data_IF_017440179029
#
_entry.id   IF_017440179029
#
_cell.length_a   1.000
_cell.length_b   1.000
_cell.length_c   1.000
_cell.angle_alpha   90.00
_cell.angle_beta   90.00
_cell.angle_gamma   90.00
#
_symmetry.space_group_name_H-M   'P 1'
#
loop_
_entity.id
_entity.type
_entity.pdbx_description
1 polymer ?
#
# COMPACT_ATOMS: atom_id res chain seq x y z
N UNK A 1 25.41 49.20 15.61
CA UNK A 1 26.13 48.90 14.75
C UNK A 1 27.15 47.23 15.44
N UNK A 2 26.66 46.18 14.63
CA UNK A 2 24.95 45.03 14.33
C UNK A 2 25.13 43.97 14.91
N UNK A 3 24.41 43.28 15.29
CA UNK A 3 24.33 42.29 15.88
C UNK A 3 24.31 41.19 14.17
N UNK A 4 25.32 40.37 14.08
CA UNK A 4 25.20 38.90 13.08
C UNK A 4 24.53 37.93 13.54
N UNK A 5 23.33 37.92 13.27
CA UNK A 5 22.38 36.97 13.28
C UNK A 5 22.62 36.46 11.72
N UNK A 6 22.13 35.20 11.47
CA UNK A 6 22.03 34.51 10.18
C UNK A 6 23.33 32.99 10.46
N UNK A 7 23.08 32.55 9.88
CA UNK A 7 21.89 31.28 9.90
C UNK A 7 22.51 29.71 10.01
N UNK A 8 21.27 29.25 11.02
CA UNK A 8 22.21 27.50 10.77
C UNK A 8 20.88 27.14 9.49
N UNK A 9 21.58 27.05 8.96
CA UNK A 9 21.11 26.31 7.39
C UNK A 9 21.53 24.77 8.32
N UNK A 10 20.20 24.37 8.58
CA UNK A 10 19.81 22.86 8.65
C UNK A 10 19.10 22.62 7.21
N UNK A 11 20.39 21.72 6.92
CA UNK A 11 20.59 20.84 5.46
C UNK A 11 19.25 19.82 6.18
N UNK A 12 18.09 20.16 5.35
CA UNK A 12 16.79 19.49 5.00
C UNK A 12 17.62 17.55 4.94
N UNK A 13 17.55 17.09 6.03
CA UNK A 13 17.24 15.87 5.95
C UNK A 13 17.03 14.95 4.72
N UNK A 14 17.94 14.56 3.95
CA UNK A 14 17.55 13.68 2.81
C UNK A 14 17.66 12.25 3.58
N UNK A 15 16.54 12.26 3.69
CA UNK A 15 16.12 10.38 4.08
C UNK A 15 15.77 10.22 2.48
N UNK A 16 16.88 9.43 1.94
CA UNK A 16 16.60 8.24 0.53
C UNK A 16 15.61 7.47 1.83
N UNK A 17 14.28 7.81 1.02
CA UNK A 17 13.29 7.23 1.24
C UNK A 17 13.49 5.71 0.45
N UNK A 18 13.81 5.37 0.78
CA UNK A 18 14.27 3.65 0.00
C UNK A 18 13.04 2.56 -0.39
N UNK A 19 11.72 3.80 0.24
CA UNK A 19 10.47 3.36 -0.40
C UNK A 19 9.87 3.44 -1.32
N UNK A 20 8.98 2.64 -1.76
CA UNK A 20 8.36 3.26 -2.56
C UNK A 20 7.93 4.21 -3.64
N UNK A 21 8.11 4.92 -3.85
CA UNK A 21 7.25 6.43 -4.49
C UNK A 21 5.88 6.60 -4.11
N UNK A 22 5.19 7.60 -3.49
CA UNK A 22 4.05 7.96 -3.15
C UNK A 22 2.81 7.52 -4.72
N UNK A 23 3.43 8.17 -5.70
CA UNK A 23 2.84 7.47 -6.90
C UNK A 23 2.56 6.31 -6.93
N UNK A 24 3.50 5.40 -6.99
CA UNK A 24 3.24 3.85 -6.56
C UNK A 24 2.53 3.54 -5.77
N UNK A 25 2.81 3.73 -4.74
CA UNK A 25 1.70 3.23 -3.25
C UNK A 25 -0.11 3.67 -3.65
N UNK A 26 -0.04 4.77 -3.88
CA UNK A 26 -1.43 5.52 -4.84
C UNK A 26 -2.07 4.31 -5.86
N UNK A 27 -1.38 4.26 -6.84
CA UNK A 27 -1.62 3.93 -7.90
C UNK A 27 -1.46 2.12 -7.49
N UNK A 28 -1.03 1.05 -6.60
CA UNK A 28 -0.85 0.15 -6.23
C UNK A 28 -2.34 0.26 -5.30
N UNK A 29 -2.75 0.90 -4.43
CA UNK A 29 -4.24 1.13 -4.05
C UNK A 29 -5.33 1.18 -4.89
N UNK A 30 -5.12 2.30 -6.50
CA UNK A 30 -6.51 2.22 -6.58
C UNK A 30 -6.57 0.89 -7.69
N UNK A 31 -5.43 0.22 -8.31
CA UNK A 31 -5.68 -1.06 -9.24
C UNK A 31 -6.21 -2.48 -7.87
N UNK A 32 -6.16 -2.40 -6.23
CA UNK A 32 -6.50 -3.10 -5.54
C UNK A 32 -8.07 -2.92 -5.52
N UNK A 33 -8.67 -1.49 -5.05
CA UNK A 33 -9.96 -1.37 -5.18
C UNK A 33 -10.71 -1.40 -6.23
N UNK A 34 -10.28 -1.43 -7.70
CA UNK A 34 -10.44 -1.99 -9.14
C UNK A 34 -10.64 -3.51 -8.58
N UNK A 35 -10.22 -4.13 -8.28
CA UNK A 35 -9.94 -5.88 -8.51
C UNK A 35 -10.70 -6.15 -7.08
N UNK A 36 -11.48 -5.84 -6.11
CA UNK A 36 -12.47 -5.89 -5.29
C UNK A 36 -13.89 -5.37 -5.51
N UNK A 37 -13.56 -4.34 -6.80
CA UNK A 37 -15.27 -3.97 -7.31
C UNK A 37 -15.52 -5.15 -8.56
N UNK A 38 -14.20 -5.24 -9.41
CA UNK A 38 -14.55 -6.44 -10.15
C UNK A 38 -14.63 -8.20 -10.11
N UNK A 39 -14.15 -8.63 -8.46
CA UNK A 39 -14.19 -9.81 -8.02
C UNK A 39 -15.83 -9.52 -7.50
N UNK A 40 -16.26 -8.94 -7.72
CA UNK A 40 -18.37 -8.57 -7.02
C UNK A 40 -18.79 -9.05 -7.60
N UNK A 41 -18.55 -8.69 -9.30
CA UNK A 41 -19.27 -9.20 -10.26
C UNK A 41 -18.89 -10.70 -10.93
N UNK A 42 -18.46 -11.26 -10.08
CA UNK A 42 -17.84 -12.89 -10.71
C UNK A 42 -17.09 -13.03 -11.78
N UNK A 43 -16.32 -12.01 -12.20
CA UNK A 43 -15.33 -11.73 -13.24
C UNK A 43 -14.07 -12.53 -13.35
N UNK A 44 -13.89 -14.01 -13.48
CA UNK A 44 -12.86 -14.82 -13.08
C UNK A 44 -11.77 -14.16 -13.74
N UNK A 45 -11.53 -13.19 -14.33
CA UNK A 45 -10.35 -12.79 -15.33
C UNK A 45 -9.43 -11.49 -14.34
N UNK A 46 -10.87 -10.94 -13.49
CA UNK A 46 -10.68 -10.02 -12.13
C UNK A 46 -9.35 -9.69 -11.93
N UNK A 47 -9.08 -10.65 -10.90
CA UNK A 47 -7.89 -11.30 -10.65
C UNK A 47 -6.47 -10.91 -11.27
N UNK A 48 -6.69 -11.68 -12.33
CA UNK A 48 -5.85 -12.01 -13.59
C UNK A 48 -5.05 -10.20 -14.14
N UNK A 49 -6.27 -9.73 -14.57
CA UNK A 49 -6.02 -7.96 -14.28
C UNK A 49 -5.54 -7.52 -14.00
N UNK A 50 -5.68 -7.56 -12.79
CA UNK A 50 -5.02 -6.56 -10.93
C UNK A 50 -3.69 -7.33 -11.09
N UNK A 51 -3.72 -8.35 -11.21
CA UNK A 51 -1.68 -8.85 -11.24
C UNK A 51 -1.08 -8.24 -12.34
N UNK A 52 -1.54 -8.34 -13.74
CA UNK A 52 -1.12 -7.89 -14.42
C UNK A 52 -0.84 -5.91 -14.70
N UNK A 53 -1.65 -5.76 -13.80
CA UNK A 53 -1.72 -4.09 -13.86
C UNK A 53 -0.53 -3.58 -12.72
N UNK A 54 -0.59 -4.51 -11.53
CA UNK A 54 0.43 -4.42 -10.73
C UNK A 54 1.93 -4.65 -11.19
N UNK A 55 1.65 -6.22 -12.04
CA UNK A 55 3.36 -5.45 -12.79
C UNK A 55 4.06 -4.51 -13.59
N UNK A 56 2.93 -4.16 -14.24
CA UNK A 56 2.91 -3.05 -15.31
C UNK A 56 3.64 -2.10 -14.93
N UNK A 57 2.97 -2.22 -13.40
CA UNK A 57 3.61 -0.48 -12.70
C UNK A 57 4.90 -0.85 -11.45
N UNK A 58 5.13 -2.19 -11.86
CA UNK A 58 6.59 -2.35 -11.04
C UNK A 58 5.88 -2.32 -9.40
N UNK A 59 5.30 -2.22 -9.05
CA UNK A 59 3.87 -2.61 -7.85
C UNK A 59 4.83 -3.93 -7.05
N UNK A 60 4.39 -5.00 -8.08
CA UNK A 60 5.33 -6.63 -7.39
C UNK A 60 6.35 -7.31 -8.86
N UNK A 61 7.52 -7.70 -8.45
CA UNK A 61 8.20 -7.92 -9.56
C UNK A 61 8.22 -9.57 -9.10
N UNK A 62 8.73 -10.69 -10.04
CA UNK A 62 8.78 -11.88 -10.47
C UNK A 62 10.39 -11.97 -10.33
N UNK A 63 10.84 -12.32 -10.04
CA UNK A 63 12.02 -13.21 -9.93
C UNK A 63 12.59 -14.50 -10.32
N UNK A 64 13.43 -14.84 -10.84
CA UNK A 64 14.33 -16.24 -10.73
C UNK A 64 15.20 -16.61 -10.52
N UNK A 65 14.63 -17.39 -9.08
CA UNK A 65 16.30 -17.46 -7.85
C UNK A 65 17.05 -18.74 -9.08
N UNK A 66 17.84 -17.99 -9.26
CA UNK A 66 19.12 -18.93 -10.31
C UNK A 66 19.51 -20.15 -9.22
N UNK A 67 19.68 -20.29 -7.87
CA UNK A 67 20.44 -20.79 -7.09
C UNK A 67 19.38 -22.01 -6.40
N UNK A 68 18.47 -21.15 -6.43
CA UNK A 68 17.46 -22.80 -6.13
C UNK A 68 16.26 -23.55 -7.12
N UNK A 69 16.38 -22.51 -8.14
CA UNK A 69 15.29 -22.56 -9.35
C UNK A 69 14.08 -22.35 -9.02
N UNK A 70 13.71 -21.38 -8.04
CA UNK A 70 12.56 -21.22 -7.64
C UNK A 70 11.80 -19.62 -8.04
N UNK A 71 10.57 -19.64 -8.22
CA UNK A 71 9.91 -17.73 -8.36
C UNK A 71 9.95 -17.38 -7.48
N UNK A 72 10.92 -16.00 -7.07
CA UNK A 72 10.51 -15.08 -6.08
C UNK A 72 9.80 -14.30 -6.79
N UNK A 73 8.53 -13.90 -6.11
CA UNK A 73 7.55 -12.44 -6.17
C UNK A 73 8.10 -11.50 -4.72
N UNK A 74 8.13 -10.10 -5.13
CA UNK A 74 8.50 -9.33 -4.42
C UNK A 74 7.10 -8.31 -4.67
N UNK A 75 6.67 -8.54 -3.52
CA UNK A 75 4.82 -7.57 -3.16
C UNK A 75 5.68 -6.42 -2.70
N UNK A 76 6.85 -5.99 -1.49
CA UNK A 76 6.60 -5.30 -0.89
C UNK A 76 6.31 -3.73 -1.42
N UNK A 77 6.29 -3.18 -2.64
CA UNK A 77 5.88 -1.92 -3.00
C UNK A 77 3.70 -1.84 -3.01
N UNK A 78 3.53 -3.06 -2.98
CA UNK A 78 2.30 -3.41 -2.66
C UNK A 78 1.54 -3.37 -1.70
N UNK A 79 2.31 -3.99 -0.66
CA UNK A 79 1.96 -4.15 0.52
C UNK A 79 1.85 -2.08 1.11
N UNK A 80 2.97 -1.47 1.06
CA UNK A 80 2.32 0.13 0.82
C UNK A 80 1.12 0.25 0.59
N UNK A 81 0.49 0.19 -0.30
CA UNK A 81 -0.68 0.30 -1.41
C UNK A 81 -1.83 -0.43 -0.35
N UNK A 82 -1.59 -1.56 0.17
CA UNK A 82 -2.69 -2.22 0.54
C UNK A 82 -2.88 -1.57 2.14
N UNK A 83 -1.72 -1.38 2.64
CA UNK A 83 -1.74 -0.62 3.59
C UNK A 83 -2.61 0.84 4.13
N UNK A 84 -2.41 1.54 2.94
CA UNK A 84 -3.01 2.87 2.59
C UNK A 84 -5.11 2.05 2.37
N UNK A 85 -5.20 2.02 1.17
CA UNK A 85 -6.35 1.44 1.23
C UNK A 85 -7.08 0.66 2.57
N UNK A 86 -6.20 -0.23 3.02
CA UNK A 86 -6.85 -0.65 4.36
C UNK A 86 -7.21 -0.17 5.96
N UNK A 87 -5.99 1.58 5.24
CA UNK A 87 -6.14 2.42 6.58
C UNK A 87 -7.56 3.64 6.62
N UNK A 88 -7.89 3.62 5.06
CA UNK A 88 -8.88 4.64 4.56
C UNK A 88 -10.23 3.81 4.82
N UNK A 89 -10.26 2.93 4.71
CA UNK A 89 -11.72 1.91 5.02
C UNK A 89 -11.80 1.89 6.16
N UNK A 90 -10.85 1.53 7.09
CA UNK A 90 -10.82 1.26 8.57
C UNK A 90 -11.34 2.65 9.26
N UNK A 91 -10.99 3.48 8.61
CA UNK A 91 -11.01 5.16 9.33
C UNK A 91 -12.74 5.68 8.96
N UNK A 92 -12.77 5.36 7.57
CA UNK A 92 -14.40 5.37 6.88
C UNK A 92 -15.22 4.75 8.20
N UNK A 93 -15.25 3.38 8.13
CA UNK A 93 -16.32 2.53 9.12
C UNK A 93 -16.29 3.52 10.53
N UNK A 94 -15.08 3.44 11.08
CA UNK A 94 -14.93 4.25 12.39
C UNK A 94 -15.97 5.15 12.52
N UNK A 95 -15.70 5.95 11.33
CA UNK A 95 -16.27 7.73 11.58
C UNK A 95 -18.00 7.27 11.41
N UNK A 96 -17.90 6.63 10.21
CA UNK A 96 -19.49 5.99 9.79
C UNK A 96 -20.44 5.48 10.95
N UNK A 97 -19.61 4.52 12.00
CA UNK A 97 -20.29 3.72 13.05
C UNK A 97 -20.40 4.60 14.58
N UNK A 98 -19.48 5.85 14.36
CA UNK A 98 -19.32 6.19 15.50
C UNK A 98 -17.91 5.55 16.84
N UNK A 99 -17.30 4.35 16.25
CA UNK A 99 -16.65 3.79 16.91
C UNK A 99 -15.30 4.11 16.74
N UNK A 100 -13.79 3.47 17.54
CA UNK A 100 -12.26 3.34 16.97
C UNK A 100 -11.95 2.67 16.20
N UNK A 101 -11.12 3.05 15.75
CA UNK A 101 -10.22 2.08 14.24
C UNK A 101 -9.93 0.85 15.13
N UNK A 102 -9.72 1.19 16.56
CA UNK A 102 -9.36 -0.48 16.85
C UNK A 102 -10.18 -0.72 17.07
N UNK A 103 -11.35 -1.18 17.47
CA UNK A 103 -12.46 -1.87 17.12
C UNK A 103 -13.19 -2.31 16.14
N UNK A 104 -12.48 -1.90 14.80
CA UNK A 104 -13.42 -2.18 13.71
C UNK A 104 -12.14 -3.23 13.61
N UNK A 105 -10.74 -2.69 13.87
CA UNK A 105 -10.07 -4.47 13.29
C UNK A 105 -10.02 -5.21 14.25
N UNK A 106 -10.32 -4.96 15.40
CA UNK A 106 -10.82 -6.14 16.44
C UNK A 106 -11.82 -6.99 16.05
N UNK A 107 -13.08 -6.51 15.75
CA UNK A 107 -14.47 -7.19 14.86
C UNK A 107 -13.82 -7.49 13.60
N UNK A 108 -12.97 -7.01 12.38
CA UNK A 108 -12.32 -7.57 11.45
C UNK A 108 -11.22 -8.68 11.83
N UNK A 109 -10.67 -9.15 13.08
CA UNK A 109 -10.27 -10.28 13.34
C UNK A 109 -10.77 -11.34 13.65
N UNK A 110 -11.50 -11.00 14.44
CA UNK A 110 -12.62 -12.19 15.02
C UNK A 110 -13.50 -12.54 14.02
N UNK A 111 -13.95 -11.73 12.78
CA UNK A 111 -14.34 -12.29 11.60
C UNK A 111 -13.94 -13.15 11.15
N UNK A 112 -12.10 -12.69 10.86
CA UNK A 112 -11.62 -13.50 10.23
C UNK A 112 -10.87 -15.03 11.04
N UNK A 113 -11.02 -14.96 11.77
CA UNK A 113 -10.38 -16.04 12.71
C UNK A 113 -11.78 -17.22 12.79
N UNK A 114 -12.72 -17.21 12.99
CA UNK A 114 -13.93 -17.43 12.70
C UNK A 114 -14.32 -18.51 14.02
#
# INVERSE_FOLDING_TARGET
MSEHQHDHDHSDHDHGDDGPSDDLVRRAGHIILDGVTAADVDNEDAMELAFGRLLEIDAIEVTMDEDEGELELDISPLMSGVLLVVTELVNEIAERDGSSPEDVLARIRTRIDG
#
